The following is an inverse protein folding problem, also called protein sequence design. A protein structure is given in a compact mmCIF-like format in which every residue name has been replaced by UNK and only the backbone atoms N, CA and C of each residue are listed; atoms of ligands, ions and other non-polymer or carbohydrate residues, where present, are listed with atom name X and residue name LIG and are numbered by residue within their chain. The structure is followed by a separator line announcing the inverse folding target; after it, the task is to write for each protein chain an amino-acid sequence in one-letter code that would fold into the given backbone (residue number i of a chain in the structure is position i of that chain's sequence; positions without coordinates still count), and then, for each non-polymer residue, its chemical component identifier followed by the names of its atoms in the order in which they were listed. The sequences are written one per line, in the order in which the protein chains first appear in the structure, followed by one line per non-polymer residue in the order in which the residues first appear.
data_IF_283719587768
#
_entry.id   IF_283719587768
#
_cell.length_a   1.000
_cell.length_b   1.000
_cell.length_c   1.000
_cell.angle_alpha   90.00
_cell.angle_beta   90.00
_cell.angle_gamma   90.00
#
_symmetry.space_group_name_H-M   'P 1'
#
loop_
_entity.id
_entity.type
_entity.pdbx_description
1 polymer ?
#
# COMPACT_ATOMS: atom_id res chain seq x y z
N UNK A 1 -8.73 28.71 -16.35
CA UNK A 1 -7.92 27.90 -16.19
C UNK A 1 -8.79 26.51 -16.04
N UNK A 2 -8.62 25.60 -17.11
CA UNK A 2 -9.98 24.27 -16.66
C UNK A 2 -9.35 23.54 -16.12
N UNK A 3 -10.36 23.11 -14.85
CA UNK A 3 -9.85 22.28 -14.02
C UNK A 3 -9.28 20.93 -14.43
N UNK A 4 -8.05 20.88 -14.66
CA UNK A 4 -7.19 19.72 -15.09
C UNK A 4 -7.96 18.14 -14.61
N UNK A 5 -8.54 17.44 -15.47
CA UNK A 5 -8.91 16.19 -15.10
C UNK A 5 -8.15 14.99 -14.46
N UNK A 6 -7.47 15.34 -13.40
CA UNK A 6 -6.48 14.42 -12.68
C UNK A 6 -7.66 12.68 -12.42
N UNK A 7 -7.73 12.06 -13.63
CA UNK A 7 -7.40 10.45 -12.72
C UNK A 7 -7.19 10.03 -14.11
N UNK A 8 -6.34 9.13 -13.67
CA UNK A 8 -6.42 7.87 -13.61
C UNK A 8 -5.52 6.79 -12.79
N UNK A 9 -5.45 7.44 -11.50
CA UNK A 9 -4.65 6.86 -10.14
C UNK A 9 -5.06 5.54 -10.31
N UNK A 10 -6.12 4.70 -10.57
CA UNK A 10 -6.60 2.96 -10.63
C UNK A 10 -5.98 2.93 -11.90
N UNK A 11 -6.62 3.13 -12.50
CA UNK A 11 -6.08 2.53 -14.49
C UNK A 11 -4.24 2.48 -14.13
N UNK A 12 -3.52 2.88 -13.61
CA UNK A 12 -2.40 2.61 -13.35
C UNK A 12 -1.83 1.84 -12.10
N UNK A 13 -2.25 2.02 -11.44
CA UNK A 13 -1.93 0.57 -10.24
C UNK A 13 -2.86 -0.73 -11.01
N UNK A 14 -3.84 -0.58 -11.50
CA UNK A 14 -3.71 -2.16 -12.68
C UNK A 14 -2.86 -2.62 -13.45
N UNK A 15 -1.80 -1.55 -14.10
CA UNK A 15 -1.47 -1.82 -14.95
C UNK A 15 -0.09 -2.21 -14.52
N UNK A 16 0.12 -1.48 -13.42
CA UNK A 16 1.66 -2.09 -12.43
C UNK A 16 1.25 -3.47 -11.85
N UNK A 17 0.04 -3.48 -11.09
CA UNK A 17 -0.13 -4.99 -10.64
C UNK A 17 -0.03 -6.01 -11.77
N UNK A 18 -0.61 -6.08 -13.03
CA UNK A 18 -0.37 -6.85 -14.32
C UNK A 18 0.87 -6.92 -14.38
N UNK A 19 1.98 -6.09 -14.51
CA UNK A 19 3.13 -6.19 -14.76
C UNK A 19 4.22 -7.05 -13.91
N UNK A 20 3.74 -6.35 -12.83
CA UNK A 20 4.51 -6.98 -11.43
C UNK A 20 3.92 -8.80 -11.63
N UNK A 21 2.60 -9.25 -11.85
CA UNK A 21 2.58 -10.20 -12.28
C UNK A 21 3.17 -11.13 -13.67
N UNK A 22 3.07 -10.60 -14.38
CA UNK A 22 3.62 -10.99 -15.82
C UNK A 22 5.29 -10.98 -15.26
N UNK A 23 6.17 -10.14 -14.52
CA UNK A 23 7.66 -10.19 -14.19
C UNK A 23 7.76 -11.65 -13.37
N UNK A 24 6.62 -11.68 -12.41
CA UNK A 24 7.00 -12.86 -11.38
C UNK A 24 6.59 -14.42 -12.17
N UNK A 25 5.48 -14.53 -12.92
CA UNK A 25 5.55 -15.47 -13.96
C UNK A 25 7.05 -15.81 -15.20
N UNK A 26 7.30 -14.80 -15.28
CA UNK A 26 8.31 -14.91 -16.44
C UNK A 26 9.64 -14.82 -15.20
N UNK A 27 9.82 -14.78 -13.94
CA UNK A 27 10.75 -15.19 -13.24
C UNK A 27 10.89 -16.65 -12.75
N UNK A 28 9.30 -17.32 -12.48
CA UNK A 28 9.07 -18.83 -12.35
C UNK A 28 9.43 -19.98 -13.44
N UNK A 29 9.13 -18.83 -14.77
CA UNK A 29 9.39 -19.87 -16.05
C UNK A 29 10.70 -20.20 -15.88
N UNK A 30 11.42 -19.09 -15.64
CA UNK A 30 12.95 -19.13 -16.24
C UNK A 30 13.84 -20.11 -15.12
N UNK A 31 13.26 -19.91 -14.03
CA UNK A 31 13.76 -20.37 -12.63
C UNK A 31 13.33 -22.32 -12.94
N UNK A 32 12.05 -22.52 -13.54
CA UNK A 32 11.83 -23.80 -13.88
C UNK A 32 12.71 -24.60 -15.15
N UNK A 33 12.68 -23.76 -16.01
CA UNK A 33 13.22 -24.07 -17.19
C UNK A 33 15.09 -24.73 -17.43
N UNK A 34 16.08 -24.02 -15.98
CA UNK A 34 17.21 -23.78 -15.49
C UNK A 34 16.49 -25.16 -14.53
N UNK A 35 16.45 -25.26 -13.67
CA UNK A 35 16.10 -26.37 -12.75
C UNK A 35 15.41 -28.24 -13.46
N UNK A 36 14.80 -27.66 -14.59
CA UNK A 36 15.01 -28.78 -15.69
C UNK A 36 15.55 -29.25 -16.25
N UNK A 37 16.66 -28.42 -16.90
CA UNK A 37 17.91 -28.98 -17.05
C UNK A 37 19.01 -29.36 -16.22
N UNK A 38 18.99 -28.39 -15.21
CA UNK A 38 19.65 -29.27 -14.09
C UNK A 38 19.48 -30.84 -13.63
N UNK A 39 18.34 -30.63 -13.18
CA UNK A 39 17.50 -32.07 -13.27
C UNK A 39 17.48 -33.43 -13.87
N UNK A 40 17.85 -33.02 -15.12
CA UNK A 40 18.44 -33.40 -16.11
C UNK A 40 19.82 -34.17 -16.77
N UNK A 41 20.54 -33.15 -16.39
CA UNK A 41 21.88 -33.77 -16.35
C UNK A 41 22.37 -34.59 -15.02
N UNK A 42 21.55 -34.12 -13.78
CA UNK A 42 21.49 -35.01 -12.58
C UNK A 42 21.14 -36.73 -12.81
N UNK A 43 20.21 -36.64 -13.43
CA UNK A 43 19.55 -37.99 -14.12
C UNK A 43 20.92 -38.72 -14.67
N UNK A 44 21.26 -37.95 -15.79
CA UNK A 44 22.77 -38.44 -16.61
C UNK A 44 23.62 -39.04 -16.05
N UNK A 45 23.87 -37.81 -14.54
CA UNK A 45 25.00 -38.26 -13.95
C UNK A 45 24.79 -40.13 -13.17
N UNK A 46 23.66 -40.05 -12.45
CA UNK A 46 23.39 -41.31 -12.21
C UNK A 46 23.47 -42.32 -12.96
N UNK A 47 23.10 -42.52 -14.46
CA UNK A 47 23.08 -43.45 -15.30
C UNK A 47 24.54 -43.58 -15.71
N UNK A 48 25.33 -42.53 -15.75
CA UNK A 48 26.28 -42.45 -16.20
C UNK A 48 27.73 -43.22 -14.71
N UNK A 49 27.19 -43.14 -13.54
CA UNK A 49 28.10 -43.60 -12.88
C UNK A 49 27.87 -45.15 -12.69
N UNK A 50 26.54 -45.67 -13.01
CA UNK A 50 26.35 -47.31 -12.93
C UNK A 50 27.50 -47.62 -14.41
N UNK A 51 27.31 -47.21 -15.48
CA UNK A 51 27.98 -47.20 -16.59
C UNK A 51 29.83 -47.29 -15.96
N UNK A 52 29.95 -46.44 -15.59
CA UNK A 52 31.48 -46.14 -14.98
C UNK A 52 32.00 -47.35 -14.09
N UNK A 53 30.96 -47.47 -13.01
CA UNK A 53 31.39 -48.77 -12.17
C UNK A 53 31.74 -49.98 -12.74
N UNK A 54 30.53 -50.16 -13.87
CA UNK A 54 30.62 -51.30 -14.84
C UNK A 54 31.81 -51.47 -15.52
N UNK A 55 32.45 -50.08 -16.37
CA UNK A 55 33.78 -49.97 -16.65
C UNK A 55 34.90 -50.38 -15.76
N UNK A 56 34.86 -49.53 -14.76
CA UNK A 56 36.14 -49.51 -14.07
C UNK A 56 36.27 -51.15 -13.60
N UNK A 57 35.11 -51.65 -13.57
CA UNK A 57 35.45 -53.31 -12.68
C UNK A 57 36.10 -54.26 -13.70
N UNK A 58 34.99 -53.80 -14.98
CA UNK A 58 35.81 -54.55 -16.02
C UNK A 58 37.29 -53.99 -16.81
N UNK A 59 38.02 -53.09 -16.35
CA UNK A 59 39.02 -52.73 -16.47
C UNK A 59 39.67 -52.95 -15.67
N UNK A 60 39.06 -53.62 -14.54
CA UNK A 60 40.09 -54.19 -12.86
C UNK A 60 40.27 -55.57 -13.95
N UNK A 61 38.85 -56.23 -13.82
CA UNK A 61 38.97 -57.92 -14.47
C UNK A 61 40.48 -57.85 -15.55
N UNK A 62 40.64 -57.19 -16.41
CA UNK A 62 41.64 -56.80 -17.90
C UNK A 62 42.71 -56.76 -16.75
N UNK A 63 42.92 -56.05 -16.04
CA UNK A 63 43.85 -55.48 -15.58
C UNK A 63 45.08 -56.67 -15.02
N UNK A 64 43.96 -57.45 -14.19
CA UNK A 64 44.18 -58.73 -13.21
C UNK A 64 44.87 -60.05 -14.08
N UNK A 65 44.08 -60.09 -15.37
CA UNK A 65 44.62 -60.41 -16.12
C UNK A 65 45.91 -60.55 -17.04
N UNK A 66 46.34 -59.52 -17.31
CA UNK A 66 47.45 -58.91 -17.44
C UNK A 66 48.59 -58.90 -16.57
N UNK A 67 48.75 -59.79 -15.45
CA UNK A 67 49.53 -59.33 -13.99
C UNK A 67 49.93 -57.87 -14.58
N UNK A 68 49.42 -56.82 -14.61
CA UNK A 68 49.79 -55.50 -14.60
C UNK A 68 49.29 -54.68 -13.23
N UNK A 69 50.05 -54.94 -12.18
CA UNK A 69 49.48 -54.23 -10.54
C UNK A 69 49.40 -52.74 -11.20
N UNK A 70 48.50 -51.98 -10.35
CA UNK A 70 47.79 -51.02 -11.06
C UNK A 70 49.03 -50.03 -10.97
N UNK A 71 49.53 -49.44 -12.19
CA UNK A 71 50.19 -48.06 -12.65
C UNK A 71 48.93 -46.88 -13.93
N UNK A 72 47.82 -47.21 -13.70
CA UNK A 72 46.73 -46.10 -14.32
C UNK A 72 45.74 -46.29 -13.77
N UNK A 73 45.21 -45.43 -13.47
CA UNK A 73 43.68 -44.60 -12.84
C UNK A 73 42.94 -45.85 -11.78
N UNK A 74 43.28 -47.05 -11.65
CA UNK A 74 42.82 -47.96 -11.26
C UNK A 74 43.68 -47.70 -9.29
N UNK A 75 44.48 -47.12 -9.56
CA UNK A 75 45.85 -47.67 -8.40
C UNK A 75 45.23 -46.46 -7.10
N UNK A 76 44.21 -45.38 -7.75
CA UNK A 76 43.91 -44.22 -6.89
C UNK A 76 42.62 -44.40 -5.99
N UNK A 77 42.02 -45.51 -5.84
CA UNK A 77 40.44 -46.21 -5.38
C UNK A 77 39.32 -45.43 -5.68
N UNK A 78 39.75 -44.95 -6.98
CA UNK A 78 38.10 -44.09 -7.23
C UNK A 78 37.51 -45.19 -7.82
N UNK A 79 36.45 -45.10 -6.77
CA UNK A 79 34.96 -45.73 -7.32
C UNK A 79 34.03 -44.34 -7.10
N UNK A 80 33.13 -45.10 -8.79
CA UNK A 80 32.18 -44.14 -8.65
C UNK A 80 30.83 -44.44 -7.67
N UNK A 81 30.85 -43.32 -7.05
CA UNK A 81 30.04 -43.50 -6.16
C UNK A 81 28.67 -42.53 -6.28
N UNK A 82 27.60 -42.42 -5.84
CA UNK A 82 26.47 -41.20 -5.92
C UNK A 82 26.42 -41.18 -4.42
N UNK A 83 26.45 -39.32 -3.94
CA UNK A 83 26.37 -39.12 -2.67
C UNK A 83 24.68 -38.74 -2.19
N UNK A 84 24.47 -39.17 -1.22
CA UNK A 84 22.95 -38.82 -1.02
C UNK A 84 22.56 -38.18 -0.94
N UNK A 85 23.36 -36.98 -0.35
CA UNK A 85 23.27 -35.26 -0.33
C UNK A 85 22.87 -34.74 -1.60
N UNK A 86 23.15 -35.25 -2.73
CA UNK A 86 23.27 -35.00 -3.59
C UNK A 86 21.56 -35.11 -3.94
N UNK A 87 20.84 -36.26 -3.22
CA UNK A 87 19.43 -36.45 -3.17
C UNK A 87 18.59 -36.03 -2.25
N UNK A 88 18.61 -35.02 -1.58
CA UNK A 88 17.81 -34.80 -0.44
C UNK A 88 16.28 -35.19 -0.84
N UNK A 89 15.51 -35.09 -1.59
CA UNK A 89 14.16 -35.61 -1.77
C UNK A 89 13.97 -37.17 -1.52
N UNK A 90 15.07 -37.95 -1.73
CA UNK A 90 14.99 -39.21 -1.30
C UNK A 90 15.23 -39.78 -0.13
N UNK A 91 16.23 -38.56 0.49
CA UNK A 91 16.39 -38.80 2.01
C UNK A 91 15.22 -38.31 2.78
N UNK A 92 14.18 -37.51 2.19
CA UNK A 92 13.14 -36.59 3.04
C UNK A 92 11.88 -37.86 2.89
N UNK A 93 11.72 -39.26 1.94
CA UNK A 93 11.09 -39.84 1.67
C UNK A 93 11.18 -41.20 3.06
N UNK A 94 12.21 -41.85 3.05
CA UNK A 94 12.75 -42.45 4.31
C UNK A 94 12.00 -42.01 5.89
N UNK A 95 10.80 -43.29 5.97
CA UNK A 95 10.45 -43.02 6.97
C UNK A 95 11.09 -43.84 8.08
N UNK A 96 11.09 -42.88 9.72
CA UNK A 96 11.82 -43.30 10.97
C UNK A 96 11.59 -44.73 10.83
N UNK A 97 10.98 -45.66 11.03
CA UNK A 97 10.45 -46.89 10.47
C UNK A 97 11.21 -47.80 9.23
N UNK A 98 11.20 -47.15 8.23
CA UNK A 98 12.08 -48.07 7.85
C UNK A 98 13.80 -47.80 8.33
N UNK A 99 14.46 -46.60 8.48
CA UNK A 99 15.61 -46.56 9.02
C UNK A 99 15.77 -47.77 10.45
N UNK A 100 14.72 -47.84 11.16
CA UNK A 100 14.85 -48.55 12.14
C UNK A 100 15.14 -50.03 11.59
N UNK A 101 14.03 -50.19 10.93
CA UNK A 101 14.24 -51.71 10.26
C UNK A 101 15.53 -52.17 9.64
N UNK A 102 16.05 -50.85 8.96
CA UNK A 102 17.56 -51.37 8.39
C UNK A 102 18.62 -51.23 9.04
N UNK A 103 18.49 -50.54 10.22
CA UNK A 103 19.39 -50.48 11.27
C UNK A 103 19.36 -51.93 12.23
N UNK A 104 17.87 -52.42 12.28
CA UNK A 104 17.90 -54.11 13.07
C UNK A 104 18.32 -55.10 12.39
N UNK A 105 18.81 -54.71 11.34
CA UNK A 105 19.22 -55.72 10.23
C UNK A 105 18.29 -56.53 9.09
N UNK A 106 16.84 -56.69 9.45
CA UNK A 106 16.26 -56.99 8.98
C UNK A 106 16.16 -56.59 7.31
N UNK A 107 17.26 -56.92 6.53
CA UNK A 107 16.82 -56.62 4.57
C UNK A 107 16.21 -57.67 4.51
N UNK A 108 14.74 -57.65 3.88
CA UNK A 108 14.00 -58.34 3.01
C UNK A 108 14.21 -57.76 1.85
N UNK A 109 14.98 -58.46 0.79
CA UNK A 109 14.70 -58.09 -0.37
C UNK A 109 13.48 -58.22 -1.14
N UNK A 110 12.85 -56.61 -0.91
CA UNK A 110 11.66 -56.86 -1.34
C UNK A 110 11.50 -55.22 -2.03
N UNK A 111 11.83 -54.86 -3.47
CA UNK A 111 11.65 -54.08 -4.57
C UNK A 111 12.14 -54.12 -6.31
N UNK A 112 12.09 -55.75 -6.07
CA UNK A 112 12.25 -55.95 -7.78
C UNK A 112 10.88 -55.65 -8.10
N UNK A 113 10.59 -54.25 -8.85
CA UNK A 113 9.23 -54.00 -9.82
C UNK A 113 8.92 -54.98 -10.84
N UNK A 114 8.02 -55.67 -11.29
CA UNK A 114 7.64 -57.04 -12.28
C UNK A 114 8.10 -55.98 -13.50
N UNK A 115 8.75 -56.60 -14.21
CA UNK A 115 8.66 -57.04 -15.79
C UNK A 115 7.68 -58.60 -15.63
N UNK A 116 7.11 -57.73 -17.05
CA UNK A 116 5.58 -58.41 -17.24
C UNK A 116 6.28 -59.65 -18.18
N UNK A 117 5.82 -60.79 -17.49
CA UNK A 117 5.88 -62.37 -18.04
C UNK A 117 4.83 -62.78 -19.13
N UNK A 118 5.39 -62.89 -19.91
CA UNK A 118 3.92 -63.77 -20.81
C UNK A 118 4.57 -64.91 -21.02
N UNK A 119 3.21 -65.76 -20.79
CA UNK A 119 3.36 -67.18 -20.77
C UNK A 119 3.01 -67.49 -22.23
N UNK A 120 3.55 -68.62 -22.47
CA UNK A 120 3.42 -69.52 -23.92
C UNK A 120 4.46 -70.72 -24.04
N UNK A 121 4.20 -71.70 -22.85
CA UNK A 121 4.33 -73.34 -23.18
C UNK A 121 5.09 -73.90 -24.01
N UNK A 122 5.12 -75.03 -23.41
CA UNK A 122 6.61 -76.12 -23.43
C UNK A 122 6.88 -77.07 -24.49
N UNK A 123 8.20 -77.41 -24.27
CA UNK A 123 8.36 -78.81 -24.82
C UNK A 123 10.13 -79.04 -24.09
N UNK A 124 10.34 -80.17 -23.53
CA UNK A 124 12.15 -80.72 -24.10
C UNK A 124 12.77 -81.31 -22.61
N UNK A 125 11.66 -82.22 -21.84
CA UNK A 125 12.56 -83.37 -21.28
C UNK A 125 13.79 -83.76 -22.12
N UNK A 126 15.40 -83.49 -21.46
CA UNK A 126 16.33 -84.09 -21.55
C UNK A 126 16.96 -84.79 -21.17
N UNK A 127 16.93 -85.76 -20.03
CA UNK A 127 17.74 -87.29 -19.35
C UNK A 127 19.10 -86.28 -18.91
N UNK A 128 18.74 -86.30 -17.56
CA UNK A 128 19.95 -86.17 -16.86
C UNK A 128 21.47 -87.18 -16.89
N UNK A 129 22.36 -86.56 -17.54
CA UNK A 129 23.29 -87.75 -18.07
C UNK A 129 23.77 -88.43 -16.94
N UNK A 130 23.41 -89.70 -17.08
CA UNK A 130 23.92 -90.99 -15.49
C UNK A 130 25.31 -91.05 -16.16
N UNK A 131 26.38 -90.77 -15.12
CA UNK A 131 27.46 -91.32 -15.18
C UNK A 131 27.96 -93.03 -15.83
N UNK A 132 28.30 -92.70 -16.18
CA UNK A 132 29.16 -93.68 -17.35
C UNK A 132 30.64 -93.82 -17.09
N UNK A 133 30.46 -94.33 -15.55
CA UNK A 133 31.53 -95.20 -15.13
C UNK A 133 31.47 -96.81 -15.66
N UNK A 134 31.97 -97.21 -17.33
CA UNK A 134 32.16 -98.40 -17.67
C UNK A 134 33.24 -97.95 -19.09
N UNK A 135 33.87 -99.29 -18.75
CA UNK A 135 35.25 -99.52 -20.09
C UNK A 135 35.91 -97.99 -20.55
N UNK A 136 37.43 -97.77 -20.01
CA UNK A 136 38.04 -98.60 -20.90
C UNK A 136 39.64 -98.38 -19.99
N UNK A 137 39.70 -99.84 -19.82
CA UNK A 137 41.62 -99.92 -19.07
C UNK A 137 42.33 -100.13 -20.55
N UNK A 138 42.80 -98.91 -20.90
CA UNK A 138 43.94 -98.68 -21.33
C UNK A 138 45.19 -98.40 -21.24
N UNK A 139 46.25 -99.35 -21.19
CA UNK A 139 47.47 -99.07 -20.69
C UNK A 139 48.10 -97.83 -21.11
N UNK A 140 48.10 -97.03 -19.58
CA UNK A 140 48.49 -95.74 -19.10
C UNK A 140 50.04 -95.92 -19.55
N UNK A 141 50.28 -95.49 -20.75
CA UNK A 141 52.27 -95.24 -21.08
C UNK A 141 52.32 -94.16 -20.20
N UNK A 142 52.83 -94.55 -18.92
CA UNK A 142 53.85 -93.46 -18.31
C UNK A 142 54.62 -92.88 -19.33
N UNK A 143 54.18 -92.26 -20.09
CA UNK A 143 55.04 -90.87 -20.62
C UNK A 143 55.29 -90.30 -19.37
N UNK A 144 56.72 -90.33 -18.92
CA UNK A 144 57.89 -89.35 -18.21
C UNK A 144 57.24 -88.79 -17.11
N UNK A 145 57.66 -88.53 -15.91
CA UNK A 145 57.21 -86.99 -15.48
C UNK A 145 58.50 -86.40 -15.86
N UNK A 146 57.98 -85.32 -16.85
CA UNK A 146 58.63 -84.14 -18.02
C UNK A 146 58.30 -83.11 -16.71
N UNK A 147 58.98 -82.72 -15.77
CA UNK A 147 58.98 -82.01 -14.95
C UNK A 147 60.11 -80.86 -15.81
N UNK A 148 61.12 -81.42 -16.69
CA UNK A 148 61.38 -80.55 -18.17
C UNK A 148 60.24 -79.84 -19.05
N UNK A 149 59.40 -80.25 -19.32
CA UNK A 149 58.38 -80.15 -20.04
C UNK A 149 57.51 -78.65 -19.86
N UNK A 150 57.59 -78.51 -18.50
CA UNK A 150 56.79 -77.58 -17.70
C UNK A 150 57.89 -76.24 -17.44
N UNK A 151 59.25 -76.46 -18.40
CA UNK A 151 60.06 -74.80 -17.79
C UNK A 151 60.03 -74.22 -19.08
N UNK A 152 59.77 -74.53 -20.31
CA UNK A 152 59.78 -73.66 -21.69
C UNK A 152 58.51 -73.63 -22.32
N UNK A 153 57.93 -72.41 -22.34
CA UNK A 153 56.33 -72.32 -23.79
C UNK A 153 56.80 -72.82 -24.75
N UNK A 154 56.22 -73.25 -25.52
CA UNK A 154 56.44 -73.42 -27.25
C UNK A 154 56.70 -72.23 -27.58
N UNK A 155 57.51 -72.18 -28.61
CA UNK A 155 57.85 -71.15 -29.47
C UNK A 155 56.01 -70.27 -30.05
N UNK A 156 55.26 -71.46 -30.08
CA UNK A 156 54.03 -71.15 -30.66
C UNK A 156 52.99 -70.69 -29.57
N UNK A 157 53.37 -70.95 -28.26
CA UNK A 157 52.36 -70.95 -26.83
C UNK A 157 52.75 -69.37 -26.22
N UNK A 158 53.84 -69.04 -26.96
CA UNK A 158 54.63 -67.46 -26.31
C UNK A 158 54.03 -66.76 -27.46
N UNK A 159 53.99 -67.12 -29.10
CA UNK A 159 53.12 -65.87 -29.46
C UNK A 159 51.91 -65.70 -29.39
N UNK A 160 51.23 -67.24 -28.85
CA UNK A 160 49.54 -67.08 -28.33
C UNK A 160 49.29 -66.02 -27.39
N UNK A 161 50.22 -66.28 -26.14
CA UNK A 161 50.26 -65.62 -24.96
C UNK A 161 50.64 -64.07 -25.25
N UNK A 162 51.46 -63.70 -26.39
CA UNK A 162 51.71 -62.51 -26.57
C UNK A 162 50.62 -61.52 -27.56
N UNK A 163 49.74 -62.58 -28.50
CA UNK A 163 48.44 -62.04 -29.15
C UNK A 163 47.06 -61.58 -27.76
N UNK A 164 47.35 -62.52 -27.06
CA UNK A 164 46.23 -62.43 -26.22
C UNK A 164 46.29 -61.06 -25.24
N UNK A 165 47.66 -60.96 -24.89
CA UNK A 165 48.42 -59.72 -23.79
C UNK A 165 48.15 -58.69 -25.01
N UNK A 166 48.20 -58.30 -26.28
CA UNK A 166 48.07 -57.70 -26.75
C UNK A 166 46.74 -56.80 -26.89
N UNK A 167 45.75 -58.08 -27.32
CA UNK A 167 43.95 -57.92 -27.17
C UNK A 167 44.15 -57.50 -26.24
N UNK A 168 43.98 -57.81 -24.55
CA UNK A 168 43.86 -57.39 -23.46
C UNK A 168 44.33 -56.12 -23.15
N UNK A 169 45.57 -55.80 -23.02
CA UNK A 169 45.94 -54.09 -23.31
C UNK A 169 45.36 -53.35 -24.43
N UNK A 170 44.79 -53.95 -26.00
CA UNK A 170 44.16 -52.73 -26.33
C UNK A 170 42.37 -52.86 -26.07
N UNK A 171 41.83 -53.73 -25.12
CA UNK A 171 40.45 -54.14 -24.49
C UNK A 171 40.70 -53.04 -23.86
N UNK A 172 41.77 -52.99 -22.50
CA UNK A 172 41.78 -52.14 -21.26
C UNK A 172 42.04 -50.41 -21.83
N UNK A 173 42.72 -50.28 -22.88
CA UNK A 173 42.92 -48.62 -23.48
C UNK A 173 41.70 -48.71 -23.86
N UNK A 174 40.88 -49.01 -24.84
CA UNK A 174 39.68 -48.69 -25.21
C UNK A 174 38.68 -48.62 -24.31
N UNK A 175 38.28 -49.12 -22.70
CA UNK A 175 37.32 -48.91 -22.34
C UNK A 175 37.46 -47.55 -20.87
N UNK A 176 38.82 -47.50 -20.56
CA UNK A 176 39.42 -46.24 -20.58
C UNK A 176 39.19 -44.93 -21.20
N UNK A 177 39.62 -45.08 -22.52
CA UNK A 177 39.18 -43.95 -23.45
C UNK A 177 37.70 -43.59 -23.58
N UNK A 178 36.62 -44.60 -23.14
CA UNK A 178 35.40 -44.70 -23.17
C UNK A 178 35.11 -43.66 -22.07
N UNK A 179 35.42 -43.95 -20.94
CA UNK A 179 35.52 -43.75 -20.01
C UNK A 179 35.70 -42.26 -19.64
N UNK A 180 36.51 -42.25 -20.35
CA UNK A 180 37.36 -40.80 -19.91
C UNK A 180 36.33 -39.78 -20.84
N UNK A 181 36.24 -40.17 -22.28
CA UNK A 181 35.31 -39.61 -23.16
C UNK A 181 33.81 -39.22 -22.55
N UNK A 182 33.42 -39.68 -21.44
CA UNK A 182 32.08 -39.81 -20.52
C UNK A 182 31.90 -38.93 -19.71
N UNK A 183 33.54 -38.94 -19.02
CA UNK A 183 33.28 -38.06 -17.97
C UNK A 183 33.77 -36.26 -18.73
N UNK A 184 34.78 -36.56 -19.16
CA UNK A 184 34.62 -34.97 -20.17
C UNK A 184 33.01 -34.56 -21.07
N UNK A 185 32.63 -35.61 -21.52
CA UNK A 185 30.95 -34.67 -22.28
C UNK A 185 29.67 -34.41 -20.78
N UNK A 186 29.86 -35.09 -19.53
CA UNK A 186 29.51 -34.74 -18.53
C UNK A 186 30.18 -33.25 -17.69
N UNK A 187 31.68 -33.47 -17.84
CA UNK A 187 32.00 -32.00 -17.36
C UNK A 187 31.63 -30.62 -17.95
N UNK A 188 31.93 -31.34 -19.29
CA UNK A 188 31.68 -30.00 -20.06
C UNK A 188 29.88 -29.57 -20.06
N UNK A 189 28.96 -30.58 -20.51
CA UNK A 189 27.13 -29.95 -19.77
C UNK A 189 27.54 -30.02 -18.72
N UNK A 190 28.38 -29.95 -17.76
CA UNK A 190 27.96 -29.14 -16.42
C UNK A 190 29.11 -27.73 -16.09
N UNK A 191 30.11 -27.50 -16.98
CA UNK A 191 30.67 -26.28 -17.29
C UNK A 191 29.50 -25.81 -17.96
N UNK A 192 28.73 -26.08 -18.89
CA UNK A 192 27.94 -24.61 -19.98
C UNK A 192 26.77 -24.82 -19.10
N UNK A 193 26.06 -25.31 -18.21
CA UNK A 193 24.98 -24.74 -16.97
C UNK A 193 25.45 -23.87 -16.33
N UNK A 194 26.91 -24.17 -15.60
CA UNK A 194 27.50 -23.44 -14.64
C UNK A 194 27.90 -21.53 -15.22
N UNK A 195 28.53 -21.80 -16.38
CA UNK A 195 28.51 -20.37 -17.72
C UNK A 195 27.40 -20.02 -17.66
N UNK A 196 25.62 -20.50 -17.70
CA UNK A 196 24.53 -20.21 -17.98
C UNK A 196 24.23 -19.68 -16.19
N UNK A 197 24.16 -20.35 -15.02
CA UNK A 197 23.95 -19.71 -13.70
C UNK A 197 24.37 -18.59 -13.28
N UNK A 198 25.57 -18.09 -13.27
CA UNK A 198 26.04 -16.58 -12.99
C UNK A 198 25.19 -15.82 -13.38
N UNK A 199 25.37 -15.73 -14.53
CA UNK A 199 24.53 -14.73 -15.05
C UNK A 199 23.24 -14.43 -14.71
N UNK A 200 22.25 -16.39 -15.26
CA UNK A 200 21.01 -15.83 -14.69
C UNK A 200 20.58 -15.78 -13.14
N UNK A 201 21.50 -15.90 -12.33
CA UNK A 201 21.31 -15.76 -10.81
C UNK A 201 21.21 -13.56 -10.96
N UNK A 202 21.69 -12.96 -11.43
CA UNK A 202 22.55 -11.61 -11.35
C UNK A 202 21.12 -10.92 -11.90
N UNK A 203 20.73 -11.86 -13.27
CA UNK A 203 19.42 -10.75 -13.62
C UNK A 203 18.11 -11.91 -13.19
N UNK A 204 17.98 -12.84 -11.97
CA UNK A 204 16.54 -13.16 -11.41
C UNK A 204 16.63 -12.20 -10.31
N UNK A 205 17.92 -11.73 -9.64
CA UNK A 205 18.51 -11.17 -8.44
C UNK A 205 18.05 -9.31 -9.00
N UNK A 206 17.66 -9.24 -10.17
CA UNK A 206 17.92 -8.17 -10.56
C UNK A 206 16.33 -7.85 -10.93
N UNK A 207 15.27 -8.89 -11.32
CA UNK A 207 14.16 -9.17 -11.31
C UNK A 207 13.61 -8.67 -10.35
N UNK A 208 14.25 -9.79 -9.18
CA UNK A 208 13.41 -9.42 -7.80
C UNK A 208 13.86 -7.84 -7.03
N UNK A 209 14.65 -7.53 -7.14
CA UNK A 209 14.55 -5.96 -6.66
C UNK A 209 13.80 -5.02 -7.60
N UNK A 210 13.14 -5.29 -8.94
CA UNK A 210 12.61 -4.67 -10.05
C UNK A 210 11.06 -4.79 -9.18
N UNK A 211 10.39 -6.23 -8.87
CA UNK A 211 9.65 -6.42 -8.25
C UNK A 211 9.44 -6.09 -6.96
N UNK A 212 10.53 -5.78 -6.16
CA UNK A 212 10.60 -5.07 -5.05
C UNK A 212 9.98 -3.86 -5.02
N UNK A 213 10.36 -2.63 -5.89
CA UNK A 213 10.23 -1.41 -5.69
C UNK A 213 9.21 -1.25 -6.55
N UNK A 214 8.69 -1.95 -7.58
CA UNK A 214 7.13 -1.46 -8.17
C UNK A 214 6.21 -2.08 -6.87
N UNK A 215 6.73 -3.07 -5.91
CA UNK A 215 5.67 -3.05 -4.95
C UNK A 215 5.56 -2.04 -3.83
N UNK A 216 6.84 -1.63 -3.60
CA UNK A 216 7.02 -0.36 -2.65
C UNK A 216 6.36 1.02 -3.73
N UNK A 217 6.25 1.12 -4.58
CA UNK A 217 5.72 2.10 -5.88
C UNK A 217 4.42 2.07 -5.23
N UNK A 218 3.63 1.24 -5.24
CA UNK A 218 1.94 1.00 -5.39
C UNK A 218 1.78 1.08 -3.48
N UNK A 219 2.38 0.78 -2.67
CA UNK A 219 2.34 0.75 -1.60
C UNK A 219 2.12 2.61 -1.33
N UNK A 220 3.15 3.51 -2.03
CA UNK A 220 3.13 4.96 -1.99
C UNK A 220 1.64 5.13 -2.66
N UNK A 221 1.41 5.14 -3.83
CA UNK A 221 0.28 5.53 -4.35
C UNK A 221 -0.82 5.23 -3.82
N UNK A 222 -1.11 4.04 -2.89
CA UNK A 222 -2.16 3.67 -2.11
C UNK A 222 -1.85 4.57 -0.70
N UNK A 223 -0.85 4.49 -0.30
CA UNK A 223 -1.08 5.81 1.24
C UNK A 223 -1.19 7.40 0.43
N UNK A 224 -0.53 7.27 -0.59
CA UNK A 224 -0.84 9.29 -0.65
C UNK A 224 -2.36 9.37 -1.65
N UNK A 225 -3.21 8.38 -2.21
CA UNK A 225 -4.93 8.19 -2.43
C UNK A 225 -5.16 8.43 -0.99
N UNK A 226 -5.33 7.63 -0.10
CA UNK A 226 -6.22 7.65 1.09
C UNK A 226 -5.49 9.16 1.65
N UNK A 227 -4.32 9.60 1.43
CA UNK A 227 -4.11 11.58 2.17
C UNK A 227 -4.92 11.99 0.96
N UNK A 228 -4.91 12.32 -0.19
CA UNK A 228 -5.41 13.01 -1.12
C UNK A 228 -6.96 12.77 -0.84
N UNK A 229 -7.37 11.89 -0.86
CA UNK A 229 -8.94 11.64 -0.26
C UNK A 229 -8.93 12.82 0.93
N UNK A 230 -8.61 12.27 2.06
CA UNK A 230 -8.44 13.00 3.01
C UNK A 230 -8.55 14.39 2.73
N UNK A 231 -7.65 15.15 2.32
CA UNK A 231 -6.92 16.52 1.88
C UNK A 231 -8.68 17.12 0.79
N UNK A 232 -9.04 16.47 0.08
CA UNK A 232 -10.06 16.65 -1.06
C UNK A 232 -11.57 16.85 0.30
N UNK A 233 -11.70 15.70 1.12
CA UNK A 233 -12.51 16.11 1.92
C UNK A 233 -12.64 17.40 2.95
N UNK A 234 -11.45 17.55 3.47
CA UNK A 234 -10.97 18.81 4.42
C UNK A 234 -11.21 20.32 3.19
N UNK A 235 -10.62 20.20 2.50
CA UNK A 235 -11.16 21.60 1.45
C UNK A 235 -12.58 21.62 1.25
N UNK A 236 -13.24 20.63 1.59
CA UNK A 236 -14.69 20.81 0.75
C UNK A 236 -15.40 21.09 2.14
N UNK A 237 -15.15 20.87 3.21
CA UNK A 237 -15.75 21.40 4.26
C UNK A 237 -15.15 22.34 4.95
N UNK A 238 -13.95 22.99 4.32
CA UNK A 238 -13.17 24.37 4.00
C UNK A 238 -13.82 25.72 3.33
N UNK A 239 -13.88 25.02 2.37
CA UNK A 239 -15.02 25.79 1.51
C UNK A 239 -16.39 25.70 1.37
N UNK A 240 -17.17 25.40 2.52
CA UNK A 240 -18.54 24.61 2.71
C UNK A 240 -18.91 25.97 3.97
N UNK A 241 -17.55 25.84 4.56
CA UNK A 241 -17.60 26.57 6.17
C UNK A 241 -17.35 28.12 5.58
N UNK A 242 -16.46 28.20 4.67
CA UNK A 242 -16.13 29.81 3.92
C UNK A 242 -17.66 30.37 3.00
N UNK A 243 -18.48 29.66 2.43
CA UNK A 243 -19.86 29.82 2.17
C UNK A 243 -20.13 30.20 3.02
N UNK A 244 -20.68 29.34 4.11
CA UNK A 244 -21.79 29.72 4.80
C UNK A 244 -21.45 31.19 5.79
N UNK A 245 -20.19 31.26 6.18
CA UNK A 245 -19.70 32.19 6.95
C UNK A 245 -20.26 33.31 5.73
N UNK A 246 -19.48 33.42 4.59
CA UNK A 246 -20.25 34.24 3.68
C UNK A 246 -21.32 34.66 3.16
N UNK A 247 -22.30 33.87 3.28
CA UNK A 247 -23.85 33.95 3.24
C UNK A 247 -23.98 34.52 4.71
N UNK A 248 -23.50 34.05 5.79
CA UNK A 248 -24.14 35.05 6.95
C UNK A 248 -23.73 36.49 7.39
N UNK A 249 -22.72 36.70 6.82
CA UNK A 249 -21.94 38.13 6.45
C UNK A 249 -22.52 38.61 5.48
N UNK A 250 -23.35 38.20 4.63
CA UNK A 250 -24.32 38.91 3.83
C UNK A 250 -25.54 39.23 4.08
N UNK A 251 -25.93 38.10 4.93
CA UNK A 251 -27.09 38.81 5.77
C UNK A 251 -27.45 39.71 6.54
N UNK A 252 -26.40 39.61 7.80
CA UNK A 252 -26.19 40.68 8.27
C UNK A 252 -25.78 41.94 7.89
N UNK A 253 -25.23 42.04 6.63
CA UNK A 253 -25.14 42.96 5.98
C UNK A 253 -26.48 43.92 5.59
N UNK A 254 -27.63 43.02 4.90
CA UNK A 254 -28.70 43.65 4.42
C UNK A 254 -29.17 43.71 5.25
N UNK A 255 -29.46 43.34 7.17
CA UNK A 255 -30.81 43.51 7.81
C UNK A 255 -30.14 44.78 8.47
N UNK A 256 -28.94 45.40 8.43
CA UNK A 256 -27.97 46.61 8.74
C UNK A 256 -28.67 47.72 7.58
N UNK A 257 -28.82 47.44 6.07
CA UNK A 257 -28.87 48.41 5.49
C UNK A 257 -30.65 48.63 5.41
N UNK A 258 -30.95 47.18 5.80
CA UNK A 258 -32.95 47.81 5.90
C UNK A 258 -32.83 48.70 7.23
N UNK A 259 -32.36 48.14 8.46
CA UNK A 259 -32.63 49.45 9.80
C UNK A 259 -31.89 51.06 9.37
N UNK A 260 -30.48 51.24 8.46
CA UNK A 260 -30.45 52.38 8.24
C UNK A 260 -31.67 53.16 7.13
N UNK A 261 -32.19 52.19 6.27
CA UNK A 261 -33.42 52.87 5.62
C UNK A 261 -34.90 53.11 6.51
N UNK A 262 -34.78 52.46 7.46
CA UNK A 262 -36.16 52.64 8.37
C UNK A 262 -35.31 54.09 9.04
N UNK A 263 -34.51 53.81 9.65
CA UNK A 263 -34.26 55.52 10.21
C UNK A 263 -34.06 56.40 9.51
N UNK A 264 -33.55 56.45 7.93
CA UNK A 264 -34.24 57.12 7.19
C UNK A 264 -35.23 58.12 6.98
N UNK A 265 -36.19 56.59 6.85
CA UNK A 265 -37.53 57.17 6.67
C UNK A 265 -38.24 57.49 8.32
N UNK A 266 -37.74 57.48 9.17
CA UNK A 266 -38.21 57.83 10.24
C UNK A 266 -37.31 59.65 10.38
N UNK A 267 -36.48 60.12 10.40
CA UNK A 267 -36.04 61.23 9.80
C UNK A 267 -37.01 61.88 9.09
N UNK A 268 -37.46 61.15 8.06
CA UNK A 268 -38.19 62.17 6.79
C UNK A 268 -39.39 62.05 7.37
N UNK A 269 -40.29 61.50 8.53
CA UNK A 269 -41.17 61.83 9.07
C UNK A 269 -41.30 63.13 10.27
N UNK A 270 -39.99 62.84 10.82
CA UNK A 270 -39.84 63.77 12.01
C UNK A 270 -39.54 65.27 11.29
N UNK A 271 -39.02 65.60 9.66
CA UNK A 271 -39.53 66.43 9.38
C UNK A 271 -40.22 67.05 8.76
N UNK A 272 -41.57 66.19 8.18
CA UNK A 272 -42.83 66.15 7.99
C UNK A 272 -43.43 66.67 9.16
N UNK A 273 -43.33 66.73 10.30
CA UNK A 273 -44.29 66.53 11.56
C UNK A 273 -43.57 68.24 11.75
N UNK A 274 -42.41 68.53 11.97
CA UNK A 274 -41.51 69.89 11.41
C UNK A 274 -41.99 70.91 10.68
N UNK A 275 -42.29 70.53 10.18
CA UNK A 275 -43.14 71.09 8.57
C UNK A 275 -44.55 71.49 8.85
N UNK A 276 -45.37 70.55 9.31
CA UNK A 276 -46.75 70.85 9.56
C UNK A 276 -46.56 71.77 10.47
N UNK A 277 -45.79 71.75 11.65
CA UNK A 277 -45.66 72.67 12.72
C UNK A 277 -45.42 73.98 11.93
N UNK A 278 -44.72 74.37 11.37
CA UNK A 278 -44.20 76.05 10.82
C UNK A 278 -45.34 76.07 9.62
N UNK A 279 -45.93 75.50 9.24
CA UNK A 279 -47.55 75.78 8.16
C UNK A 279 -48.65 76.08 9.31
N UNK A 280 -48.53 75.15 10.14
CA UNK A 280 -49.83 75.62 10.69
C UNK A 280 -49.16 76.77 11.71
N UNK A 281 -48.36 77.37 11.86
CA UNK A 281 -47.62 78.31 12.87
C UNK A 281 -46.74 78.97 12.34
N UNK A 282 -47.03 79.32 11.41
CA UNK A 282 -46.02 80.68 10.59
C UNK A 282 -45.10 81.47 11.19
N UNK A 283 -43.83 81.69 10.71
CA UNK A 283 -42.73 82.44 11.50
C UNK A 283 -43.32 84.42 11.78
N UNK A 284 -44.39 84.44 11.18
CA UNK A 284 -45.10 86.00 11.17
C UNK A 284 -45.95 85.95 12.50
N UNK A 285 -46.72 84.75 12.87
CA UNK A 285 -47.98 84.27 13.95
C UNK A 285 -47.14 85.17 15.03
N UNK A 286 -48.57 85.75 15.41
CA UNK A 286 -48.19 86.20 17.27
C UNK A 286 -48.21 86.07 18.23
N UNK A 287 -48.54 84.74 18.32
CA UNK A 287 -47.68 83.43 19.06
C UNK A 287 -46.64 82.13 18.73
N UNK A 288 -45.96 82.37 17.58
CA UNK A 288 -44.91 81.35 17.26
C UNK A 288 -44.27 80.96 18.49
N UNK A 289 -43.41 82.12 18.75
CA UNK A 289 -42.38 81.71 19.70
C UNK A 289 -43.23 80.85 21.31
N UNK A 290 -44.24 81.08 21.93
CA UNK A 290 -44.62 80.40 22.67
C UNK A 290 -44.69 79.27 22.19
N UNK A 291 -45.74 78.94 21.46
CA UNK A 291 -46.22 77.87 20.50
C UNK A 291 -44.96 76.61 20.21
N UNK A 292 -43.71 77.62 19.53
CA UNK A 292 -42.78 76.54 19.22
C UNK A 292 -42.03 76.22 20.87
N UNK A 293 -42.67 76.78 21.78
CA UNK A 293 -41.64 76.44 23.03
C UNK A 293 -42.57 75.05 23.38
N UNK A 294 -43.98 75.18 23.31
CA UNK A 294 -44.96 74.42 23.96
C UNK A 294 -44.52 73.02 22.61
N UNK A 295 -44.28 73.07 21.43
CA UNK A 295 -43.81 72.50 20.41
C UNK A 295 -42.50 71.39 20.71
N UNK A 296 -41.30 72.52 21.43
CA UNK A 296 -39.99 72.05 21.43
C UNK A 296 -39.67 71.09 23.04
N UNK A 297 -40.92 71.28 23.39
CA UNK A 297 -41.20 70.81 25.38
C UNK A 297 -40.82 69.76 25.16
N UNK A 298 -39.54 68.67 25.77
CA UNK A 298 -39.65 67.12 25.70
C UNK A 298 -40.60 66.80 26.98
N UNK A 299 -41.39 65.84 27.23
CA UNK A 299 -41.87 65.16 27.97
C UNK A 299 -41.18 64.10 28.44
N UNK A 300 -41.15 64.04 30.10
CA UNK A 300 -41.13 62.62 30.42
C UNK A 300 -42.07 61.78 30.42
N UNK A 301 -41.92 60.46 29.09
CA UNK A 301 -42.72 59.81 29.24
C UNK A 301 -42.52 58.56 30.05
N UNK A 302 -42.85 57.84 30.63
CA UNK A 302 -42.34 56.45 31.46
C UNK A 302 -42.71 55.81 30.63
N UNK A 303 -41.19 54.95 30.18
CA UNK A 303 -41.51 53.67 29.25
C UNK A 303 -42.10 52.73 29.95
N UNK A 304 -43.35 52.49 29.67
CA UNK A 304 -44.04 51.60 29.81
C UNK A 304 -43.62 50.18 29.21
N UNK A 305 -43.19 49.38 29.91
CA UNK A 305 -42.15 47.81 29.75
C UNK A 305 -43.45 47.08 29.88
N UNK A 306 -43.59 46.78 28.18
CA UNK A 306 -44.36 45.03 27.68
C UNK A 306 -43.20 44.59 27.25
N UNK A 307 -42.51 43.52 28.09
CA UNK A 307 -41.99 42.63 27.98
C UNK A 307 -41.42 42.23 29.04
N UNK A 308 -41.75 41.28 29.52
CA UNK A 308 -41.18 40.49 30.78
C UNK A 308 -39.82 39.70 29.89
N UNK A 309 -38.27 39.58 30.58
CA UNK A 309 -37.96 38.45 30.81
C UNK A 309 -36.82 38.76 31.46
N UNK A 310 -37.22 38.24 32.78
CA UNK A 310 -36.21 38.27 33.54
C UNK A 310 -34.29 37.39 33.77
N UNK A 311 -33.37 37.75 33.61
CA UNK A 311 -32.25 37.24 33.80
C UNK A 311 -31.31 38.57 34.47
N UNK A 312 -31.38 37.73 35.55
CA UNK A 312 -30.13 38.93 36.43
C UNK A 312 -28.86 38.02 35.92
N UNK A 313 -27.66 38.68 35.30
CA UNK A 313 -26.39 38.95 36.08
C UNK A 313 -25.76 40.09 35.94
N UNK A 314 -25.05 40.43 37.09
CA UNK A 314 -24.08 41.84 37.60
C UNK A 314 -22.80 41.27 37.42
N UNK A 315 -22.48 42.32 36.11
CA UNK A 315 -20.91 42.94 36.40
C UNK A 315 -20.81 44.43 36.03
N UNK A 316 -21.14 45.31 37.12
CA UNK A 316 -20.72 46.51 37.01
C UNK A 316 -18.78 46.30 36.77
N UNK A 317 -18.58 47.58 36.19
CA UNK A 317 -17.20 48.02 36.26
C UNK A 317 -16.98 49.04 35.38
N UNK A 318 -17.58 50.19 35.15
CA UNK A 318 -16.77 51.79 35.10
C UNK A 318 -15.45 51.65 34.36
N UNK A 319 -15.66 52.95 33.57
CA UNK A 319 -15.74 54.26 33.49
C UNK A 319 -15.24 54.51 31.74
N UNK A 320 -15.66 55.95 31.17
CA UNK A 320 -15.55 57.65 31.86
C UNK A 320 -15.90 57.93 30.59
N UNK A 321 -15.67 58.90 30.59
CA UNK A 321 -15.89 60.53 29.51
C UNK A 321 -17.34 60.73 29.29
N UNK A 322 -18.22 61.73 29.49
CA UNK A 322 -18.49 62.59 29.19
C UNK A 322 -19.04 63.68 30.07
N UNK A 323 -17.79 64.88 30.19
CA UNK A 323 -18.16 66.10 30.83
C UNK A 323 -19.25 66.92 29.67
N UNK A 324 -20.58 67.33 30.20
CA UNK A 324 -21.26 67.93 29.72
C UNK A 324 -21.86 68.67 30.79
N UNK A 325 -21.48 69.68 31.17
CA UNK A 325 -22.39 70.72 32.11
C UNK A 325 -22.93 71.62 31.26
N UNK A 326 -24.06 71.15 31.70
CA UNK A 326 -25.08 71.90 31.22
C UNK A 326 -26.43 71.79 32.35
N UNK A 327 -26.22 73.41 32.66
CA UNK A 327 -27.02 73.59 34.16
C UNK A 327 -28.91 73.40 33.53
N UNK A 328 -29.31 72.14 34.91
CA UNK A 328 -30.09 72.10 34.83
C UNK A 328 -31.26 72.79 35.52
N UNK A 329 -32.10 73.87 34.81
CA UNK A 329 -32.70 74.77 35.01
C UNK A 329 -34.23 74.16 34.99
N UNK A 330 -34.65 73.30 36.00
CA UNK A 330 -35.82 72.61 36.36
C UNK A 330 -36.74 73.74 37.17
N UNK A 331 -36.98 74.86 36.12
CA UNK A 331 -38.40 75.67 36.41
C UNK A 331 -39.53 75.41 35.92
N UNK A 332 -40.17 74.06 37.41
CA UNK A 332 -41.12 73.92 37.67
C UNK A 332 -41.89 74.94 37.65
N UNK A 333 -42.69 75.34 36.45
CA UNK A 333 -43.81 76.59 36.13
C UNK A 333 -44.91 75.78 35.36
N UNK A 334 -45.85 74.93 36.52
CA UNK A 334 -47.04 74.84 35.64
C UNK A 334 -47.96 75.90 34.54
N UNK A 335 -47.42 76.99 34.54
CA UNK A 335 -47.83 78.34 33.72
C UNK A 335 -47.53 78.08 32.16
N UNK A 336 -46.84 77.07 31.81
CA UNK A 336 -46.77 76.67 30.39
C UNK A 336 -47.82 76.11 29.77
N UNK A 337 -48.47 75.03 30.28
CA UNK A 337 -49.64 74.24 29.58
C UNK A 337 -51.18 75.55 29.76
N UNK A 338 -50.78 76.68 29.89
CA UNK A 338 -52.30 77.52 29.65
C UNK A 338 -52.45 78.31 28.51
N UNK A 339 -53.23 77.22 27.49
CA UNK A 339 -52.89 78.14 26.16
C UNK A 339 -53.14 79.55 26.24
N UNK A 340 -52.01 80.35 25.78
CA UNK A 340 -51.46 81.84 25.80
C UNK A 340 -53.20 82.70 25.73
N UNK A 341 -53.03 83.89 26.60
CA UNK A 341 -54.24 84.78 26.30
C UNK A 341 -54.57 85.46 24.94
N UNK A 342 -55.24 84.99 24.48
CA UNK A 342 -55.86 85.02 22.88
C UNK A 342 -55.14 84.22 22.03
N UNK A 343 -54.95 83.15 22.10
CA UNK A 343 -54.44 82.01 21.39
C UNK A 343 -55.91 81.06 20.48
N UNK A 344 -56.07 80.58 19.34
CA UNK A 344 -57.24 79.76 18.86
C UNK A 344 -57.19 78.56 19.77
N UNK A 345 -57.56 78.28 20.95
CA UNK A 345 -57.77 76.42 21.50
C UNK A 345 -57.90 75.62 20.36
N UNK A 346 -58.03 75.48 19.51
CA UNK A 346 -58.13 74.84 18.07
C UNK A 346 -56.74 74.94 17.54
N UNK A 347 -55.92 75.61 17.42
CA UNK A 347 -54.81 75.49 17.23
C UNK A 347 -53.47 75.42 18.08
N UNK A 348 -54.29 75.19 19.67
CA UNK A 348 -53.13 75.01 20.12
C UNK A 348 -53.28 73.72 20.59
N UNK A 349 -54.60 72.98 20.34
CA UNK A 349 -54.73 71.58 20.78
C UNK A 349 -54.25 70.82 19.58
N UNK A 350 -53.91 71.62 18.09
CA UNK A 350 -53.16 71.29 16.97
C UNK A 350 -51.84 70.70 17.42
N UNK A 351 -50.90 72.01 18.15
CA UNK A 351 -49.67 71.74 18.46
C UNK A 351 -49.59 71.20 19.45
N UNK A 352 -50.04 70.53 20.42
CA UNK A 352 -50.39 69.57 21.03
C UNK A 352 -50.23 68.45 20.49
N UNK A 353 -51.00 67.77 19.79
CA UNK A 353 -51.18 66.95 18.86
C UNK A 353 -49.91 67.04 17.82
N UNK A 354 -49.41 67.34 17.31
CA UNK A 354 -48.03 67.80 16.86
C UNK A 354 -46.79 67.37 17.70
N UNK A 355 -46.93 67.88 19.03
CA UNK A 355 -45.90 67.87 20.02
C UNK A 355 -45.74 65.71 20.16
N UNK A 356 -47.01 65.40 20.50
CA UNK A 356 -47.43 64.17 20.70
C UNK A 356 -46.67 62.95 19.44
N UNK A 357 -47.19 63.35 18.38
CA UNK A 357 -46.78 63.03 17.17
C UNK A 357 -45.10 62.87 16.99
N UNK A 358 -44.86 63.75 17.26
CA UNK A 358 -42.92 64.22 17.08
C UNK A 358 -42.40 63.30 18.32
N UNK A 359 -42.93 63.27 19.69
CA UNK A 359 -42.56 62.15 20.94
C UNK A 359 -42.25 60.89 20.42
N UNK A 360 -43.47 60.62 19.71
CA UNK A 360 -43.71 59.36 19.28
C UNK A 360 -42.88 58.65 18.70
N UNK A 361 -42.32 59.77 17.02
CA UNK A 361 -41.61 59.37 16.35
C UNK A 361 -39.95 59.29 16.58
N UNK A 362 -40.00 60.57 17.89
CA UNK A 362 -38.38 60.66 18.32
C UNK A 362 -38.42 58.65 19.42
N UNK A 363 -39.30 58.77 20.16
CA UNK A 363 -39.11 57.18 20.23
C UNK A 363 -38.97 56.01 19.87
N UNK A 364 -39.27 56.16 18.32
CA UNK A 364 -39.09 54.72 17.47
C UNK A 364 -37.77 55.40 17.03
N UNK A 365 -37.65 56.19 16.52
CA UNK A 365 -36.23 56.65 16.22
C UNK A 365 -35.14 56.36 17.06
N UNK A 366 -35.22 56.40 18.56
CA UNK A 366 -34.65 56.01 19.66
C UNK A 366 -34.37 54.65 19.76
N UNK A 367 -35.32 53.60 19.19
CA UNK A 367 -35.36 52.37 19.03
C UNK A 367 -34.85 51.80 17.97
N UNK A 368 -34.87 52.26 16.51
CA UNK A 368 -34.55 52.17 15.67
C UNK A 368 -32.81 52.16 15.86
N UNK A 369 -32.66 53.49 16.27
CA UNK A 369 -30.78 53.96 16.63
C UNK A 369 -30.98 52.43 17.20
N UNK A 370 -30.97 52.35 18.41
CA UNK A 370 -30.58 51.20 19.38
C UNK A 370 -30.49 49.74 18.63
N UNK A 371 -31.49 49.47 17.51
CA UNK A 371 -31.38 48.06 16.97
C UNK A 371 -30.29 48.52 15.98
N UNK A 372 -29.47 49.69 15.41
CA UNK A 372 -29.08 49.61 14.74
C UNK A 372 -27.05 49.69 15.36
N UNK A 373 -27.26 50.17 16.39
CA UNK A 373 -26.30 49.95 16.91
C UNK A 373 -25.83 48.36 17.99
N UNK A 374 -26.71 47.86 17.89
CA UNK A 374 -26.78 46.31 18.38
C UNK A 374 -26.47 45.55 17.31
N UNK A 375 -27.24 46.01 16.25
CA UNK A 375 -27.03 45.06 14.97
C UNK A 375 -25.60 45.27 14.33
N UNK A 376 -24.69 46.60 14.29
CA UNK A 376 -23.31 47.08 14.38
C UNK A 376 -22.59 46.10 15.29
N UNK A 377 -22.81 46.14 16.33
CA UNK A 377 -22.01 45.52 17.31
C UNK A 377 -21.72 43.90 17.25
N UNK A 378 -23.14 43.49 17.25
CA UNK A 378 -22.89 41.63 16.58
C UNK A 378 -22.12 41.42 15.54
N UNK A 379 -22.47 42.63 14.32
CA UNK A 379 -22.04 42.49 13.07
C UNK A 379 -20.20 42.59 12.80
N UNK A 380 -19.72 43.24 13.94
CA UNK A 380 -18.20 43.34 14.30
C UNK A 380 -17.67 41.96 15.05
N UNK A 381 -18.65 41.85 15.91
CA UNK A 381 -18.26 40.17 16.86
C UNK A 381 -17.99 39.55 15.35
N UNK A 382 -18.94 39.28 14.50
CA UNK A 382 -19.10 38.11 14.18
C UNK A 382 -18.11 38.51 13.05
N UNK A 383 -17.05 39.29 12.57
CA UNK A 383 -16.01 39.72 11.79
C UNK A 383 -14.89 39.12 12.55
N UNK A 384 -14.81 39.63 13.53
CA UNK A 384 -13.50 39.66 14.47
C UNK A 384 -13.38 38.17 14.93
N UNK A 385 -14.91 37.15 14.95
CA UNK A 385 -14.47 35.55 15.57
C UNK A 385 -14.09 35.24 14.59
N UNK A 386 -14.93 35.55 13.13
CA UNK A 386 -14.47 34.80 11.77
C UNK A 386 -12.69 34.93 11.72
N UNK A 387 -12.17 36.22 12.11
CA UNK A 387 -10.74 36.20 12.14
C UNK A 387 -9.98 35.55 12.68
N UNK A 388 -9.95 35.57 14.32
CA UNK A 388 -9.45 34.60 15.29
C UNK A 388 -9.52 32.94 15.36
N UNK A 389 -10.34 32.77 14.52
CA UNK A 389 -10.79 31.49 13.86
C UNK A 389 -9.92 31.53 12.68
N UNK A 390 -9.68 31.57 11.81
CA UNK A 390 -8.97 31.98 10.47
C UNK A 390 -7.50 31.89 11.09
N UNK A 391 -7.29 33.01 11.82
CA UNK A 391 -5.56 32.63 12.50
C UNK A 391 -5.67 31.44 13.39
N UNK A 392 -6.28 30.81 14.20
CA UNK A 392 -6.35 29.69 15.23
C UNK A 392 -5.81 28.36 13.48
N UNK A 393 -6.73 28.54 12.79
CA UNK A 393 -6.44 27.56 11.84
C UNK A 393 -5.33 27.61 10.75
N UNK A 394 -4.88 28.62 10.55
CA UNK A 394 -3.38 29.36 10.25
C UNK A 394 -2.42 28.53 11.11
N UNK A 395 -2.49 28.98 12.27
CA UNK A 395 -1.26 28.93 13.44
C UNK A 395 -0.81 27.07 13.72
N UNK A 396 -1.97 26.18 13.50
CA UNK A 396 -1.77 24.85 13.32
C UNK A 396 -1.57 24.05 11.82
#
# INVERSE_FOLDING_TARGET
MTPETWKPSSGQKLNSVRQMLLLQENIDSIKLRYNKRFLGLRAVKRLMTHSLRNGVDHVRKVSRALGVEANSLVANGFEPALSLDEWPDVARDLSKTELDSFLSGHITEMSSRPCSKSNGNPLGNVIAARSVRSAVNLPVFRLLDNEAIRSTDSCLQKEEDLILCNQLRHQRSFIIHKIDKHVLAFENALNELRKEYIPLQADLKAADVKLTIMLQELLLLKTHEARDVAMKENLNLACQKQHDASTASSDSFLLLAAKKNDRDVCQTHEKAILSEFLNAVPKQHQFHKPLLKVFSKKLKRSKKNISGNTSEDETNEDEEDSELEGEDDNSDSEEDETCPAGCNISLYEQVIELRERRLDQEDIFADIKCAINEAQKAYVEDIHSFQTKKQQTLNK
#
